data_IF_784637971201
#
_entry.id   IF_784637971201
#
_cell.length_a   1.000
_cell.length_b   1.000
_cell.length_c   1.000
_cell.angle_alpha   90.00
_cell.angle_beta   90.00
_cell.angle_gamma   90.00
#
_symmetry.space_group_name_H-M   'P 1'
#
loop_
_entity.id
_entity.type
_entity.pdbx_description
1 polymer ?
#
# COMPACT_ATOMS: atom_id res chain seq x y z
N UNK A 1 -4.96 -0.58 -2.69
CA UNK A 1 -3.42 -0.57 -2.64
C UNK A 1 -3.21 0.53 -1.66
N UNK A 2 -2.26 0.51 -0.73
CA UNK A 2 -1.83 2.03 -0.78
C UNK A 2 -0.28 2.28 -1.39
N UNK A 3 0.19 3.06 -2.33
CA UNK A 3 1.08 2.78 -3.37
C UNK A 3 2.16 4.28 -2.98
N UNK A 4 3.10 4.47 -3.09
CA UNK A 4 3.68 5.42 -2.90
C UNK A 4 4.06 6.48 -4.73
N UNK A 5 3.95 7.66 -4.45
CA UNK A 5 3.77 7.89 -5.92
C UNK A 5 5.11 7.75 -6.86
N UNK A 6 4.84 7.06 -8.08
CA UNK A 6 6.13 7.08 -8.83
C UNK A 6 6.90 8.46 -9.20
N UNK A 7 8.05 8.28 -9.04
CA UNK A 7 8.89 9.66 -9.22
C UNK A 7 10.40 9.09 -9.90
N UNK A 8 10.06 7.88 -10.37
CA UNK A 8 11.14 7.04 -11.05
C UNK A 8 11.36 5.95 -10.59
N UNK A 9 12.09 4.89 -11.61
CA UNK A 9 12.44 3.66 -11.70
C UNK A 9 12.22 3.06 -10.24
N UNK A 10 12.99 3.34 -9.12
CA UNK A 10 13.29 2.66 -7.53
C UNK A 10 12.03 3.42 -6.54
N UNK A 11 11.09 4.30 -7.22
CA UNK A 11 10.17 5.02 -5.82
C UNK A 11 8.81 4.33 -6.40
N UNK A 12 7.96 3.55 -6.69
CA UNK A 12 6.61 3.25 -6.87
C UNK A 12 6.79 1.88 -6.38
N UNK A 13 5.76 1.44 -5.25
CA UNK A 13 5.75 0.90 -4.76
C UNK A 13 4.38 0.34 -3.66
N UNK A 14 4.60 -0.80 -3.33
CA UNK A 14 3.43 -1.28 -2.07
C UNK A 14 4.25 -0.77 -0.42
N UNK A 15 3.31 0.29 0.21
CA UNK A 15 3.67 0.65 0.86
C UNK A 15 3.26 -0.33 2.33
N UNK A 16 4.37 -0.60 3.20
CA UNK A 16 4.55 -1.51 4.25
C UNK A 16 4.68 -1.09 5.57
N UNK A 17 4.25 -2.07 6.16
CA UNK A 17 4.22 -1.79 7.68
C UNK A 17 4.98 -2.91 8.85
N UNK A 18 6.30 -2.49 9.08
CA UNK A 18 7.12 -3.18 10.14
C UNK A 18 6.19 -3.66 11.65
N UNK A 19 5.61 -5.11 11.60
CA UNK A 19 5.27 -5.61 12.77
C UNK A 19 6.61 -6.50 13.31
N UNK A 20 5.81 -7.43 14.60
CA UNK A 20 6.46 -8.23 15.31
C UNK A 20 6.56 -9.68 14.27
N UNK A 21 5.86 -9.86 13.34
CA UNK A 21 5.60 -10.52 12.54
C UNK A 21 6.21 -10.50 11.36
N UNK A 22 6.96 -9.66 10.91
CA UNK A 22 7.56 -9.18 9.89
C UNK A 22 6.93 -7.86 9.11
N UNK A 23 7.22 -7.59 7.66
CA UNK A 23 6.72 -6.40 6.83
C UNK A 23 5.00 -7.26 6.17
N UNK A 24 4.36 -6.31 6.49
CA UNK A 24 2.90 -6.47 5.84
C UNK A 24 2.42 -4.88 5.01
N UNK A 25 2.20 -5.79 3.85
CA UNK A 25 1.94 -4.85 2.89
C UNK A 25 0.81 -4.28 3.39
N UNK A 26 0.40 -2.73 2.71
CA UNK A 26 -1.35 -1.75 3.38
C UNK A 26 -1.98 -2.20 1.93
N UNK A 27 -2.47 -3.44 2.11
CA UNK A 27 -3.81 -4.11 1.02
C UNK A 27 -4.78 -4.28 1.83
N UNK A 28 -6.26 -3.29 1.14
CA UNK A 28 -7.45 -3.98 1.60
C UNK A 28 -7.78 -4.91 0.94
N UNK A 29 -8.48 -6.29 1.02
CA UNK A 29 -9.26 -6.94 0.34
C UNK A 29 -11.28 -5.72 0.34
N UNK A 30 -11.15 -5.64 1.15
CA UNK A 30 -12.49 -4.84 1.33
C UNK A 30 -12.22 -3.27 1.71
N UNK A 31 -13.47 -2.84 1.52
CA UNK A 31 -13.81 -1.32 2.20
C UNK A 31 -13.35 -1.03 3.36
N UNK A 32 -13.89 -2.34 4.34
CA UNK A 32 -13.59 -1.66 5.91
C UNK A 32 -11.78 -1.81 6.19
N UNK A 33 -11.31 -2.64 5.50
CA UNK A 33 -9.66 -2.82 6.01
C UNK A 33 -8.74 -1.37 5.38
N UNK A 34 -9.52 -1.08 4.05
CA UNK A 34 -9.15 -0.29 3.24
C UNK A 34 -9.41 1.24 3.89
N UNK A 35 -10.17 1.31 4.92
CA UNK A 35 -10.28 2.76 6.26
C UNK A 35 -9.54 2.72 7.33
N UNK A 36 -9.73 1.32 7.50
CA UNK A 36 -8.63 1.62 8.70
C UNK A 36 -7.35 1.02 8.78
N UNK A 37 -6.45 1.19 7.25
CA UNK A 37 -5.06 1.73 6.98
C UNK A 37 -4.98 2.75 6.39
N UNK A 38 -5.64 3.76 6.41
CA UNK A 38 -5.90 5.32 5.79
C UNK A 38 -4.85 5.44 6.93
N UNK A 39 -5.44 5.86 7.79
CA UNK A 39 -4.89 6.59 9.36
C UNK A 39 -3.00 5.90 9.47
N UNK A 40 -2.64 4.67 9.29
CA UNK A 40 -1.22 4.55 9.09
C UNK A 40 -0.37 4.99 7.90
N UNK A 41 -1.72 5.03 7.00
CA UNK A 41 -0.42 5.27 5.45
C UNK A 41 -0.47 6.96 5.33
N UNK A 42 -1.52 7.63 6.32
CA UNK A 42 -0.99 8.98 6.46
C UNK A 42 0.19 9.02 7.21
N UNK A 43 0.12 8.84 8.00
CA UNK A 43 1.28 8.74 9.37
C UNK A 43 2.84 8.58 8.26
N UNK A 44 2.99 7.61 7.49
CA UNK A 44 4.22 6.96 6.70
C UNK A 44 4.35 7.89 5.75
N UNK A 45 2.82 8.24 5.02
CA UNK A 45 3.15 9.73 4.07
C UNK A 45 4.03 10.84 5.04
N UNK A 46 3.88 11.56 5.94
CA UNK A 46 4.11 12.51 6.84
C UNK A 46 5.44 12.22 7.19
N UNK A 47 5.75 11.14 7.66
CA UNK A 47 7.13 10.14 8.26
C UNK A 47 8.21 10.11 6.95
N UNK A 48 8.05 9.93 5.51
CA UNK A 48 8.77 9.39 4.89
C UNK A 48 8.75 10.81 3.79
N UNK A 49 8.21 11.79 4.02
CA UNK A 49 7.47 13.12 2.52
C UNK A 49 7.03 12.57 2.01
N UNK A 50 6.68 11.20 1.43
CA UNK A 50 6.02 10.45 0.21
C UNK A 50 4.92 10.74 -0.28
N UNK A 51 4.56 10.87 -1.23
CA UNK A 51 2.77 11.03 -1.62
C UNK A 51 2.40 9.81 -1.83
N UNK A 52 1.49 9.60 -1.03
CA UNK A 52 0.73 7.30 -0.99
C UNK A 52 -0.48 8.04 -2.21
N UNK A 53 -0.94 7.58 -2.79
CA UNK A 53 -1.96 7.41 -3.48
C UNK A 53 -2.67 5.77 -2.61
N UNK A 54 -4.08 5.71 -3.35
CA UNK A 54 -5.08 4.90 -2.56
C UNK A 54 -5.23 4.20 -4.27
N UNK A 55 -4.65 3.52 -4.75
CA UNK A 55 -5.46 2.76 -5.99
C UNK A 55 -6.37 1.39 -5.84
N UNK A 56 -7.43 1.36 -6.22
CA UNK A 56 -8.45 0.54 -6.66
C UNK A 56 -8.07 -0.27 -7.79
N UNK A 57 -7.89 -1.44 -7.71
CA UNK A 57 -7.94 -2.02 -8.69
C UNK A 57 -9.04 -3.50 -9.05
N UNK A 58 -9.72 -2.97 -10.34
CA UNK A 58 -11.06 -3.45 -10.79
C UNK A 58 -10.69 -4.86 -11.53
N UNK A 59 -9.62 -5.18 -11.97
CA UNK A 59 -9.66 -6.15 -12.79
C UNK A 59 -8.63 -6.92 -12.30
N UNK A 60 -8.64 -8.08 -11.93
CA UNK A 60 -8.11 -9.16 -11.23
C UNK A 60 -7.82 -10.38 -12.57
N UNK A 61 -6.39 -10.95 -12.49
CA UNK A 61 -5.82 -11.65 -13.59
C UNK A 61 -4.86 -12.38 -12.56
N UNK A 62 -5.38 -13.51 -12.61
CA UNK A 62 -4.32 -14.77 -11.62
C UNK A 62 -3.49 -15.07 -12.77
N UNK A 63 -2.01 -15.09 -12.69
CA UNK A 63 -0.96 -15.60 -13.17
C UNK A 63 -0.46 -17.14 -13.12
N UNK A 64 -1.09 -18.00 -12.22
CA UNK A 64 -0.67 -19.07 -12.25
C UNK A 64 -0.46 -19.17 -10.23
N UNK A 65 -0.05 -20.15 -9.97
CA UNK A 65 0.06 -21.19 -7.99
C UNK A 65 1.42 -20.63 -7.97
N UNK A 66 1.87 -20.03 -6.43
CA UNK A 66 3.54 -20.06 -5.65
C UNK A 66 3.40 -21.08 -4.93
#
# INVERSE_FOLDING_TARGET
AFVAEDLGPEDEGIVGMGTKAGWIPLVGADMARVESLKPIARNIATQTGKKIKLLHFTHREDLGDV
#
